data_IF_907350112560
#
_entry.id   IF_907350112560
#
_cell.length_a   1.000
_cell.length_b   1.000
_cell.length_c   1.000
_cell.angle_alpha   90.00
_cell.angle_beta   90.00
_cell.angle_gamma   90.00
#
_symmetry.space_group_name_H-M   'P 1'
#
loop_
_entity.id
_entity.type
_entity.pdbx_description
1 polymer ?
#
# COMPACT_ATOMS: atom_id res chain seq x y z
N UNK A 1 -38.80 -9.10 27.99
CA UNK A 1 -38.15 -8.39 26.85
C UNK A 1 -36.98 -8.72 26.41
N UNK A 2 -36.96 -9.02 24.71
CA UNK A 2 -35.65 -9.76 24.26
C UNK A 2 -35.61 -8.09 23.79
N UNK A 3 -34.02 -7.74 24.03
CA UNK A 3 -33.52 -6.58 22.80
C UNK A 3 -32.86 -7.29 22.17
N UNK A 4 -32.87 -7.70 20.72
CA UNK A 4 -32.36 -8.28 20.05
C UNK A 4 -31.70 -7.08 19.59
N UNK A 5 -30.23 -6.87 19.69
CA UNK A 5 -29.56 -5.85 19.03
C UNK A 5 -29.19 -6.26 18.04
N UNK A 6 -29.49 -5.94 16.96
CA UNK A 6 -29.45 -5.61 15.37
C UNK A 6 -27.81 -5.46 15.04
N UNK A 7 -27.40 -6.54 14.76
CA UNK A 7 -26.11 -6.72 14.38
C UNK A 7 -26.17 -5.51 12.96
N UNK A 8 -25.63 -4.88 12.89
CA UNK A 8 -25.28 -3.84 12.40
C UNK A 8 -24.60 -4.31 10.43
N UNK A 9 -25.40 -3.31 9.56
CA UNK A 9 -25.41 -3.67 8.37
C UNK A 9 -24.19 -3.41 8.14
N UNK A 10 -23.58 -4.61 7.36
CA UNK A 10 -22.21 -4.23 6.29
C UNK A 10 -22.12 -3.03 5.82
N UNK A 11 -20.95 -2.09 5.97
CA UNK A 11 -21.20 -0.94 5.42
C UNK A 11 -21.42 -0.14 6.29
N UNK A 12 -22.37 0.44 7.99
CA UNK A 12 -22.53 0.90 8.98
C UNK A 12 -21.09 0.96 9.75
N UNK A 13 -20.71 -0.34 9.82
CA UNK A 13 -19.40 -0.61 11.12
C UNK A 13 -18.62 0.49 10.38
N UNK A 14 -18.04 0.57 9.05
CA UNK A 14 -16.38 1.11 8.57
C UNK A 14 -16.79 2.45 8.89
N UNK A 15 -18.58 3.02 8.35
CA UNK A 15 -19.10 4.48 8.63
C UNK A 15 -18.78 5.14 9.91
N UNK A 16 -19.01 4.11 10.81
CA UNK A 16 -19.33 4.39 12.24
C UNK A 16 -17.55 4.11 12.56
N UNK A 17 -16.86 3.36 12.27
CA UNK A 17 -15.38 3.50 12.47
C UNK A 17 -14.81 4.91 11.57
N UNK A 18 -15.36 5.40 10.78
CA UNK A 18 -14.64 6.76 10.23
C UNK A 18 -15.08 7.89 10.59
N UNK A 19 -16.01 7.80 11.08
CA UNK A 19 -16.81 8.92 12.17
C UNK A 19 -16.19 9.02 13.04
N UNK A 20 -15.37 8.08 14.16
CA UNK A 20 -14.67 8.31 15.15
C UNK A 20 -13.56 8.65 14.98
N UNK A 21 -12.89 8.45 13.80
CA UNK A 21 -11.50 8.52 13.61
C UNK A 21 -11.54 10.09 13.25
N UNK A 22 -12.28 10.48 12.32
CA UNK A 22 -13.13 11.95 11.92
C UNK A 22 -12.78 13.01 13.36
N UNK A 23 -13.26 12.52 14.54
CA UNK A 23 -13.48 13.30 15.87
C UNK A 23 -12.26 13.26 16.85
N UNK A 24 -11.12 12.05 16.42
CA UNK A 24 -10.34 11.82 17.22
C UNK A 24 -8.95 12.34 16.28
N UNK A 25 -8.90 12.59 15.01
CA UNK A 25 -7.66 13.21 14.24
C UNK A 25 -8.39 14.76 14.07
N UNK A 26 -9.74 14.97 14.27
CA UNK A 26 -9.93 16.32 13.74
C UNK A 26 -9.44 16.92 12.57
N UNK A 27 -8.60 17.57 12.56
CA UNK A 27 -8.50 18.68 11.46
C UNK A 27 -6.78 17.75 10.41
N UNK A 28 -6.12 16.46 10.83
CA UNK A 28 -5.44 15.59 10.55
C UNK A 28 -6.01 14.61 9.46
N UNK A 29 -7.45 14.43 9.66
CA UNK A 29 -8.21 13.66 9.02
C UNK A 29 -8.64 14.67 7.68
N UNK A 30 -8.62 13.69 6.98
CA UNK A 30 -9.16 14.33 5.41
C UNK A 30 -10.13 12.96 4.29
N UNK A 31 -11.51 13.08 4.16
CA UNK A 31 -12.11 12.19 3.45
C UNK A 31 -11.65 12.78 1.62
N UNK A 32 -11.21 12.13 1.42
CA UNK A 32 -10.64 12.42 -0.10
C UNK A 32 -11.49 11.95 -1.44
N UNK A 33 -12.28 11.01 -0.74
CA UNK A 33 -13.27 10.57 -1.90
C UNK A 33 -13.12 9.07 -1.41
N UNK A 34 -14.98 8.44 -2.09
CA UNK A 34 -15.43 7.56 -1.81
C UNK A 34 -14.56 6.37 -0.49
N UNK A 35 -14.41 5.23 -1.05
CA UNK A 35 -13.41 4.63 0.39
C UNK A 35 -11.79 5.26 1.06
N UNK A 36 -11.75 6.20 0.28
CA UNK A 36 -9.93 6.82 0.70
C UNK A 36 -9.98 7.89 1.25
N UNK A 37 -9.35 7.81 2.31
CA UNK A 37 -9.10 8.18 3.73
C UNK A 37 -7.90 9.14 3.87
N UNK A 38 -7.54 10.47 4.44
CA UNK A 38 -6.18 10.65 4.62
C UNK A 38 -5.89 11.25 6.31
N UNK A 39 -4.30 10.71 6.48
CA UNK A 39 -4.78 10.83 7.79
C UNK A 39 -2.73 11.51 8.01
N UNK A 40 -3.02 12.64 8.56
CA UNK A 40 -1.53 13.25 9.32
C UNK A 40 -1.37 13.00 10.23
N UNK A 41 0.08 12.11 10.28
CA UNK A 41 0.46 11.55 11.29
C UNK A 41 1.19 12.02 12.34
N UNK A 42 1.30 13.13 13.24
CA UNK A 42 2.38 13.51 14.17
C UNK A 42 3.52 12.66 15.17
N UNK A 43 4.76 13.04 15.46
CA UNK A 43 5.45 12.51 16.42
C UNK A 43 4.83 13.10 17.72
N UNK A 44 4.50 12.67 18.80
CA UNK A 44 4.47 13.14 20.17
C UNK A 44 6.01 13.69 20.63
N UNK A 45 7.46 13.20 20.49
CA UNK A 45 8.30 13.41 20.99
C UNK A 45 8.48 14.29 21.69
N UNK A 46 8.61 15.41 21.99
CA UNK A 46 8.86 16.97 22.37
C UNK A 46 10.48 16.55 23.20
N UNK A 47 11.44 16.52 22.22
CA UNK A 47 12.82 16.19 22.43
C UNK A 47 13.78 16.95 21.46
N UNK A 48 14.59 17.89 21.99
CA UNK A 48 15.30 19.42 21.20
C UNK A 48 16.26 18.10 20.01
N UNK A 49 15.37 18.36 18.72
CA UNK A 49 15.85 18.94 17.54
C UNK A 49 17.61 18.00 16.96
N UNK A 50 17.50 16.49 16.93
CA UNK A 50 18.20 16.02 16.26
C UNK A 50 18.17 16.58 14.46
N UNK A 51 18.99 16.40 13.54
CA UNK A 51 18.70 16.94 12.69
C UNK A 51 18.16 15.93 11.68
N UNK A 52 17.45 15.90 10.71
CA UNK A 52 16.73 14.63 9.84
C UNK A 52 15.27 14.15 10.60
N UNK A 53 14.74 14.38 11.43
CA UNK A 53 13.76 14.57 11.85
C UNK A 53 11.79 14.39 11.10
N UNK A 54 11.48 13.37 11.36
CA UNK A 54 10.16 13.37 10.40
C UNK A 54 9.34 14.45 11.65
N UNK A 55 8.36 15.42 10.94
CA UNK A 55 7.75 16.22 12.19
C UNK A 55 6.22 15.39 12.05
N UNK A 56 5.96 14.90 10.72
CA UNK A 56 4.74 13.95 10.32
C UNK A 56 5.30 13.38 9.07
N UNK A 57 4.14 12.51 8.86
CA UNK A 57 3.93 11.74 7.94
C UNK A 57 2.62 11.37 7.54
N UNK A 58 1.98 11.54 5.72
CA UNK A 58 0.42 11.88 5.13
C UNK A 58 0.60 10.25 4.69
N UNK A 59 -0.39 9.92 5.86
CA UNK A 59 -0.82 8.36 5.13
C UNK A 59 -1.99 8.22 4.81
N UNK A 60 -2.10 7.64 3.55
CA UNK A 60 -3.50 7.23 2.65
C UNK A 60 -3.70 6.05 2.93
N UNK A 61 -5.35 5.94 3.35
CA UNK A 61 -5.76 4.61 3.51
C UNK A 61 -6.74 4.16 2.67
N UNK A 62 -6.62 3.03 1.48
CA UNK A 62 -8.06 2.74 0.94
C UNK A 62 -8.21 1.20 1.53
N UNK A 63 -9.76 1.38 1.86
CA UNK A 63 -10.33 0.65 2.05
C UNK A 63 -10.99 -0.46 1.05
N UNK A 64 -10.95 -1.90 0.60
CA UNK A 64 -11.89 -2.16 -0.09
C UNK A 64 -13.63 -2.47 0.36
N UNK A 65 -14.25 -2.93 -0.62
CA UNK A 65 -15.57 -3.44 -0.29
C UNK A 65 -16.02 -4.43 0.86
N UNK A 66 -14.69 -5.42 1.14
CA UNK A 66 -14.53 -6.20 1.79
C UNK A 66 -14.06 -6.00 3.31
N UNK A 67 -13.51 -4.81 3.47
CA UNK A 67 -13.55 -4.11 4.71
C UNK A 67 -14.14 -5.11 6.11
N UNK A 68 -14.05 -5.15 7.22
CA UNK A 68 -12.83 -5.54 7.43
C UNK A 68 -11.80 -6.86 7.32
N UNK A 69 -12.46 -7.26 6.26
CA UNK A 69 -12.03 -9.22 6.16
C UNK A 69 -10.80 -8.92 5.28
N UNK A 70 -10.79 -8.10 4.53
CA UNK A 70 -9.47 -8.06 3.58
C UNK A 70 -8.90 -5.99 4.21
N UNK A 71 -7.33 -6.37 4.42
CA UNK A 71 -6.96 -5.28 4.69
C UNK A 71 -6.73 -4.18 4.24
N UNK A 72 -7.26 -2.67 4.50
CA UNK A 72 -6.88 -1.69 4.02
C UNK A 72 -5.36 -1.18 3.34
N UNK A 73 -5.35 -0.51 1.92
CA UNK A 73 -4.29 -0.25 1.34
C UNK A 73 -3.79 0.99 2.12
N UNK A 74 -2.30 1.06 2.86
CA UNK A 74 -1.83 2.13 3.13
C UNK A 74 -0.58 2.70 2.11
N UNK A 75 -0.97 4.00 1.96
CA UNK A 75 0.39 4.65 1.52
C UNK A 75 1.27 5.95 1.74
N UNK A 76 2.27 5.51 1.92
CA UNK A 76 2.52 7.23 2.45
C UNK A 76 3.28 8.32 1.32
N UNK A 77 1.99 9.49 1.22
CA UNK A 77 2.25 11.27 0.35
C UNK A 77 3.03 11.61 0.65
N UNK A 78 3.85 11.79 2.01
CA UNK A 78 4.97 12.70 2.30
C UNK A 78 6.14 12.35 1.55
N UNK A 79 6.59 13.37 0.84
CA UNK A 79 7.83 13.25 0.06
C UNK A 79 9.09 12.65 0.84
N UNK A 80 9.31 13.31 2.29
CA UNK A 80 10.17 13.25 3.36
C UNK A 80 10.12 11.61 4.27
N UNK A 81 8.55 11.39 4.03
CA UNK A 81 8.40 9.89 4.42
C UNK A 81 8.38 8.32 3.84
N UNK A 82 9.27 8.82 2.60
CA UNK A 82 9.03 7.54 1.60
C UNK A 82 9.82 6.73 2.41
N UNK A 83 11.57 6.94 2.58
CA UNK A 83 12.14 5.80 3.41
C UNK A 83 11.50 5.42 4.81
N UNK A 84 11.36 6.30 5.44
CA UNK A 84 10.42 6.08 6.88
C UNK A 84 8.69 4.63 6.37
N UNK A 85 8.39 5.30 5.51
CA UNK A 85 7.28 4.19 4.85
C UNK A 85 8.08 2.96 4.27
N UNK A 86 9.18 2.67 3.52
CA UNK A 86 9.86 1.50 2.81
C UNK A 86 9.56 0.31 4.49
N UNK A 87 10.62 1.35 5.14
CA UNK A 87 11.16 0.37 6.61
C UNK A 87 9.95 -0.27 7.44
N UNK A 88 8.87 0.72 7.32
CA UNK A 88 7.69 0.47 8.10
C UNK A 88 6.26 -0.61 7.85
N UNK A 89 6.51 -0.54 6.37
CA UNK A 89 5.23 -0.97 5.62
C UNK A 89 5.16 -2.14 6.11
N UNK A 90 6.41 -3.15 5.74
CA UNK A 90 6.46 -4.92 5.88
C UNK A 90 5.01 -5.11 7.51
N UNK A 91 5.77 -4.20 8.39
CA UNK A 91 5.56 -4.11 9.06
C UNK A 91 4.28 -4.27 9.73
N UNK A 92 3.60 -2.96 9.22
CA UNK A 92 1.94 -2.72 9.17
C UNK A 92 1.06 -3.45 8.45
N UNK A 93 1.67 -4.22 7.29
CA UNK A 93 0.75 -5.10 6.67
C UNK A 93 0.47 -6.28 7.53
N UNK A 94 1.87 -6.62 8.09
CA UNK A 94 2.12 -7.88 8.82
C UNK A 94 0.82 -7.97 10.19
N UNK A 95 0.46 -6.52 10.75
CA UNK A 95 0.05 -6.33 11.94
C UNK A 95 -1.65 -6.25 11.62
N UNK A 96 -1.94 -5.71 10.55
CA UNK A 96 -3.19 -5.46 9.41
C UNK A 96 -3.61 -7.36 9.57
N UNK A 97 -2.93 -8.09 9.45
CA UNK A 97 -3.22 -9.10 8.96
C UNK A 97 -3.61 -10.04 10.27
N UNK A 98 -3.06 -9.47 11.39
CA UNK A 98 -3.96 -10.21 12.38
C UNK A 98 -5.20 -9.01 13.32
N UNK A 99 -5.48 -8.13 12.38
CA UNK A 99 -6.84 -7.59 12.93
C UNK A 99 -7.95 -7.72 11.83
N UNK A 100 -7.61 -8.97 11.06
CA UNK A 100 -9.14 -9.10 9.88
C UNK A 100 -10.10 -9.17 10.54
N UNK A 101 -11.86 -9.02 10.51
CA UNK A 101 -12.51 -9.43 10.74
C UNK A 101 -12.93 -8.01 11.84
N UNK A 102 -12.20 -7.20 12.46
CA UNK A 102 -12.69 -5.97 12.97
C UNK A 102 -12.26 -4.92 12.81
N UNK A 103 -12.76 -3.59 13.00
CA UNK A 103 -12.09 -2.49 12.97
C UNK A 103 -10.61 -2.58 13.25
N UNK A 104 -9.68 -1.47 12.49
CA UNK A 104 -8.24 -1.68 12.62
C UNK A 104 -7.74 -0.41 11.69
N UNK A 105 -8.11 0.53 11.50
CA UNK A 105 -7.52 1.88 10.71
C UNK A 105 -6.94 2.82 11.58
N UNK A 106 -7.70 2.32 13.04
CA UNK A 106 -6.84 3.15 14.16
C UNK A 106 -5.82 2.68 14.11
N UNK A 107 -6.09 1.25 14.99
CA UNK A 107 -4.58 0.84 15.52
C UNK A 107 -3.49 0.67 14.64
N UNK A 108 -3.71 0.62 12.94
CA UNK A 108 -2.71 0.68 12.39
C UNK A 108 -1.90 2.09 12.09
N UNK A 109 -2.91 2.97 12.27
CA UNK A 109 -2.34 4.19 12.32
C UNK A 109 -1.56 5.07 13.32
N UNK A 110 -2.18 4.16 14.61
CA UNK A 110 -1.14 3.64 16.15
C UNK A 110 0.13 3.54 15.88
N UNK A 111 0.09 2.41 15.43
CA UNK A 111 1.38 1.50 15.03
C UNK A 111 2.18 2.54 14.17
N UNK A 112 1.86 3.30 13.11
CA UNK A 112 2.38 4.29 12.20
C UNK A 112 3.07 5.05 13.29
N UNK A 113 2.43 5.72 13.71
CA UNK A 113 2.97 6.75 14.81
C UNK A 113 3.84 6.01 15.83
N UNK A 114 3.86 4.97 16.16
CA UNK A 114 4.69 3.93 17.14
C UNK A 114 6.08 3.61 16.37
N UNK A 115 6.22 3.37 14.81
CA UNK A 115 6.92 3.42 13.98
C UNK A 115 7.65 4.54 13.67
N UNK A 116 6.82 5.99 13.96
CA UNK A 116 7.67 7.05 13.10
C UNK A 116 8.60 7.55 14.73
N UNK A 117 8.04 7.25 16.13
CA UNK A 117 8.81 8.00 16.97
C UNK A 117 10.13 6.88 16.69
N UNK A 118 9.75 5.12 16.98
CA UNK A 118 11.15 4.47 16.41
C UNK A 118 12.34 4.89 15.47
N UNK A 119 11.87 6.08 14.36
CA UNK A 119 12.63 6.00 13.25
C UNK A 119 13.16 7.27 13.67
N UNK A 120 12.70 8.88 14.33
CA UNK A 120 13.31 9.28 14.56
C UNK A 120 13.93 9.44 15.46
N UNK A 121 13.46 8.00 16.63
CA UNK A 121 14.83 7.69 17.92
C UNK A 121 16.35 7.43 17.44
N UNK A 122 15.92 7.00 16.15
CA UNK A 122 17.44 6.33 15.60
C UNK A 122 17.84 7.24 14.48
N UNK A 123 17.74 8.12 14.30
CA UNK A 123 18.83 9.45 13.64
C UNK A 123 18.21 9.27 12.19
N UNK A 124 17.43 9.00 11.68
CA UNK A 124 16.48 8.50 10.07
C UNK A 124 17.44 7.41 9.75
N UNK A 125 18.41 7.06 9.94
CA UNK A 125 19.09 6.42 9.40
C UNK A 125 19.21 4.96 9.95
N UNK A 126 18.04 4.33 10.15
CA UNK A 126 17.61 2.99 10.65
C UNK A 126 18.44 2.30 9.43
N UNK A 127 19.79 1.69 9.97
CA UNK A 127 20.34 0.84 9.04
C UNK A 127 19.27 0.00 8.51
N UNK A 128 19.51 -0.03 6.90
CA UNK A 128 18.94 -0.84 6.71
C UNK A 128 18.81 -2.38 7.24
N UNK A 129 18.34 -3.28 7.31
CA UNK A 129 18.30 -5.04 7.30
C UNK A 129 18.86 -4.78 5.61
N UNK A 130 19.71 -4.92 5.18
CA UNK A 130 20.03 -5.36 3.63
C UNK A 130 20.08 -3.77 2.95
N UNK A 131 21.13 -3.03 2.86
CA UNK A 131 21.56 -2.26 1.62
C UNK A 131 22.02 -3.28 0.31
N UNK A 132 22.14 -4.96 0.69
CA UNK A 132 22.78 -5.77 -0.06
C UNK A 132 21.77 -6.67 -0.55
N UNK A 133 20.24 -6.67 -0.21
CA UNK A 133 18.87 -6.92 -0.90
C UNK A 133 18.84 -6.91 -2.03
N UNK A 134 18.94 -7.02 -2.86
CA UNK A 134 18.29 -7.03 -4.66
C UNK A 134 17.14 -6.08 -4.49
N UNK A 135 16.69 -4.89 -4.88
CA UNK A 135 15.55 -4.12 -5.15
C UNK A 135 14.36 -5.27 -5.21
N UNK A 136 13.17 -4.86 -4.53
CA UNK A 136 12.33 -6.22 -4.29
C UNK A 136 11.79 -6.04 -6.23
N UNK A 137 11.44 -7.33 -7.30
CA UNK A 137 11.14 -7.20 -8.32
C UNK A 137 9.89 -6.11 -8.52
N UNK A 138 10.12 -5.37 -9.46
CA UNK A 138 9.56 -4.66 -10.22
C UNK A 138 8.09 -5.92 -10.79
N UNK A 139 6.88 -4.89 -10.55
CA UNK A 139 5.96 -5.87 -11.53
C UNK A 139 5.08 -5.12 -12.69
N UNK A 140 4.61 -5.87 -13.12
CA UNK A 140 3.59 -4.58 -14.24
C UNK A 140 2.83 -5.57 -14.92
N UNK A 141 1.43 -5.18 -15.50
CA UNK A 141 0.72 -5.83 -15.94
C UNK A 141 0.24 -4.59 -17.26
N UNK A 142 0.23 -5.53 -18.29
CA UNK A 142 0.08 -4.91 -19.77
C UNK A 142 -1.32 -5.23 -20.34
N UNK A 143 -1.86 -4.56 -20.65
CA UNK A 143 -3.51 -4.77 -21.40
C UNK A 143 -2.76 -4.32 -22.89
N UNK A 144 -2.80 -5.92 -23.70
CA UNK A 144 -2.75 -5.67 -25.35
C UNK A 144 -4.16 -5.81 -26.08
N UNK A 145 -4.40 -4.35 -26.29
CA UNK A 145 -5.88 -4.73 -26.96
C UNK A 145 -5.37 -4.14 -28.31
N UNK A 146 -6.24 -5.14 -29.38
CA UNK A 146 -5.46 -4.49 -30.87
C UNK A 146 -3.81 -5.38 -31.55
N UNK A 147 -3.94 -6.85 -31.43
CA UNK A 147 -3.47 -7.25 -32.02
C UNK A 147 -3.42 -7.92 -33.68
N UNK A 148 -2.46 -7.47 -34.72
CA UNK A 148 -3.32 -8.02 -36.25
C UNK A 148 -2.68 -9.43 -36.49
N UNK A 149 -1.18 -9.91 -35.16
CA UNK A 149 -1.38 -10.74 -35.35
C UNK A 149 -0.72 -11.72 -33.92
N UNK A 150 -1.79 -12.41 -33.22
CA UNK A 150 -1.34 -12.78 -32.29
C UNK A 150 0.22 -13.60 -32.12
N UNK A 151 0.44 -14.48 -32.75
CA UNK A 151 1.77 -15.12 -33.06
C UNK A 151 3.14 -14.55 -32.75
N UNK A 152 3.16 -13.46 -33.97
CA UNK A 152 4.22 -12.65 -34.36
C UNK A 152 4.32 -11.43 -32.77
N UNK A 153 3.24 -10.95 -32.23
CA UNK A 153 3.45 -10.07 -31.14
C UNK A 153 4.11 -11.37 -29.71
N UNK A 154 3.29 -12.60 -29.92
CA UNK A 154 3.82 -13.13 -28.36
C UNK A 154 5.45 -13.44 -29.02
N UNK A 155 6.10 -13.51 -29.97
CA UNK A 155 7.32 -14.17 -30.03
C UNK A 155 8.06 -13.23 -30.09
N UNK A 156 8.32 -11.49 -30.09
CA UNK A 156 8.36 -10.72 -29.94
C UNK A 156 8.47 -9.88 -28.14
N UNK A 157 7.21 -10.49 -27.42
CA UNK A 157 7.21 -10.11 -26.01
C UNK A 157 8.43 -11.41 -25.40
N UNK A 158 8.17 -12.16 -26.17
CA UNK A 158 8.87 -13.38 -25.78
C UNK A 158 10.82 -12.92 -25.56
N UNK A 159 11.02 -12.42 -26.59
CA UNK A 159 11.96 -12.05 -27.04
C UNK A 159 12.80 -10.53 -26.22
N UNK A 160 11.49 -9.98 -26.22
CA UNK A 160 12.13 -8.80 -24.99
C UNK A 160 12.31 -9.09 -23.90
N UNK A 161 11.70 -10.09 -23.48
CA UNK A 161 11.62 -10.67 -21.74
C UNK A 161 12.84 -11.55 -21.84
N UNK A 162 13.33 -12.27 -22.87
CA UNK A 162 14.86 -12.83 -22.59
C UNK A 162 15.75 -11.11 -22.61
N UNK A 163 15.50 -10.65 -23.44
CA UNK A 163 16.84 -9.55 -23.65
C UNK A 163 16.46 -8.93 -22.47
N UNK A 164 15.68 -8.02 -21.36
CA UNK A 164 15.28 -7.58 -20.40
C UNK A 164 15.60 -8.14 -19.18
N UNK A 165 15.95 -9.32 -19.14
CA UNK A 165 15.88 -10.49 -18.16
C UNK A 165 14.87 -10.52 -16.99
N UNK A 166 13.59 -10.80 -17.93
CA UNK A 166 12.18 -10.37 -17.17
C UNK A 166 11.25 -11.65 -17.18
N UNK A 167 11.06 -12.03 -16.21
CA UNK A 167 10.29 -13.31 -15.81
C UNK A 167 8.62 -13.11 -15.63
N UNK A 168 7.96 -13.88 -15.87
CA UNK A 168 6.22 -13.82 -16.62
C UNK A 168 5.14 -14.46 -17.18
N UNK A 169 3.89 -14.23 -17.15
CA UNK A 169 3.14 -14.82 -18.06
C UNK A 169 2.13 -14.25 -19.17
N UNK A 170 2.08 -14.72 -19.82
CA UNK A 170 0.97 -14.14 -21.27
C UNK A 170 -0.03 -14.72 -20.96
N UNK A 171 -1.41 -14.69 -20.40
CA UNK A 171 -2.75 -14.65 -20.65
C UNK A 171 -3.37 -14.18 -21.77
N UNK A 172 -3.77 -15.33 -22.64
CA UNK A 172 -4.31 -15.37 -23.77
C UNK A 172 -6.17 -15.51 -23.30
N UNK A 173 -6.88 -14.61 -23.69
CA UNK A 173 -8.58 -15.16 -23.98
C UNK A 173 -8.63 -15.87 -25.39
N UNK A 174 -10.19 -16.43 -25.44
CA UNK A 174 -10.22 -17.57 -26.23
C UNK A 174 -10.38 -17.07 -27.81
N UNK A 175 -10.39 -15.61 -28.23
CA UNK A 175 -10.64 -15.07 -29.24
C UNK A 175 -9.27 -14.06 -29.50
N UNK A 176 -8.24 -14.49 -28.64
CA UNK A 176 -7.04 -13.41 -28.98
C UNK A 176 -6.57 -12.11 -29.21
N UNK A 177 -8.55 -11.35 -28.67
CA UNK A 177 -8.42 -10.19 -29.09
C UNK A 177 -7.76 -9.14 -28.11
N UNK A 178 -7.49 -9.75 -26.78
CA UNK A 178 -6.66 -9.14 -25.62
C UNK A 178 -5.59 -10.03 -25.09
N UNK A 179 -5.01 -9.50 -25.06
CA UNK A 179 -3.36 -10.35 -24.07
C UNK A 179 -2.62 -9.64 -22.97
N UNK A 180 -3.38 -10.29 -21.56
CA UNK A 180 -2.56 -9.90 -20.49
C UNK A 180 -0.88 -10.40 -20.26
N UNK A 181 0.00 -9.17 -20.15
CA UNK A 181 1.41 -9.89 -20.24
C UNK A 181 1.44 -9.16 -18.40
N UNK A 182 1.63 -10.10 -17.49
CA UNK A 182 2.21 -9.84 -16.56
C UNK A 182 3.82 -10.41 -16.71
N UNK A 183 4.59 -9.07 -16.22
CA UNK A 183 6.49 -9.36 -16.10
C UNK A 183 6.60 -9.07 -14.38
N UNK A 184 8.08 -9.64 -14.34
CA UNK A 184 8.63 -9.19 -12.55
C UNK A 184 10.11 -9.15 -13.26
N UNK A 185 10.59 -8.31 -12.58
CA UNK A 185 12.21 -8.15 -12.89
C UNK A 185 12.92 -7.33 -12.28
N UNK A 186 14.05 -6.56 -12.73
CA UNK A 186 14.60 -5.17 -12.12
C UNK A 186 13.86 -4.31 -12.05
N UNK A 187 13.60 -2.83 -11.28
CA UNK A 187 12.75 -2.35 -12.13
C UNK A 187 13.06 -1.09 -13.07
N UNK A 188 14.43 -1.48 -13.64
CA UNK A 188 14.67 0.06 -14.75
C UNK A 188 14.47 -1.14 -16.01
N UNK A 189 14.63 -2.34 -16.31
CA UNK A 189 13.87 -3.68 -16.80
C UNK A 189 12.17 -3.34 -17.15
N UNK A 190 11.73 -3.28 -16.19
CA UNK A 190 10.40 -3.47 -16.11
C UNK A 190 10.07 -2.08 -16.85
N UNK A 191 10.41 -0.58 -16.62
CA UNK A 191 10.35 0.51 -17.03
C UNK A 191 10.38 0.54 -18.28
N UNK A 192 11.80 0.04 -18.75
CA UNK A 192 11.83 -0.40 -20.35
C UNK A 192 11.34 -1.32 -21.69
N UNK A 193 10.29 -1.94 -20.81
CA UNK A 193 9.14 -3.05 -21.34
C UNK A 193 8.44 -2.23 -22.30
#
# INVERSE_FOLDING_TARGET
MDVTEAEPREGEELENEILALSSIFGEDFTRVGGNRYRFLIHDDIDVLDPPHRLTGVQIEVLTSSTYPYCPPDLTCRSTEGKAFWQWAKLSVEEHAVTLLGQEMIYDLLEMVKEKLSEWNSKGGDAEHPDANEAPPPARALFLIDHMRSANRYIKLLRQWADELALTGEILTRTNHRNVFVWVEGAGAAVAEW
#
